data_IF_302770440918
#
_entry.id   IF_302770440918
#
_cell.length_a   1.000
_cell.length_b   1.000
_cell.length_c   1.000
_cell.angle_alpha   90.00
_cell.angle_beta   90.00
_cell.angle_gamma   90.00
#
_symmetry.space_group_name_H-M   'P 1'
#
loop_
_entity.id
_entity.type
_entity.pdbx_description
1 polymer ?
#
# COMPACT_ATOMS: atom_id res chain seq x y z
N UNK A 1 5.88 -22.37 36.86
CA UNK A 1 4.85 -21.88 35.06
C UNK A 1 6.19 -21.31 34.62
N UNK A 2 6.90 -22.40 33.37
CA UNK A 2 7.68 -22.14 32.57
C UNK A 2 6.61 -21.51 31.47
N UNK A 3 6.14 -20.28 30.81
CA UNK A 3 5.58 -20.24 29.68
C UNK A 3 6.52 -20.53 28.65
N UNK A 4 6.61 -22.08 27.42
CA UNK A 4 7.31 -22.31 27.15
C UNK A 4 7.49 -20.91 25.58
N UNK A 5 8.78 -21.19 25.94
CA UNK A 5 9.35 -19.73 25.34
C UNK A 5 8.77 -19.89 23.49
N UNK A 6 8.78 -21.18 23.09
CA UNK A 6 8.35 -21.37 21.53
C UNK A 6 6.61 -20.94 21.72
N UNK A 7 5.69 -20.89 22.13
CA UNK A 7 4.36 -21.12 22.39
C UNK A 7 4.49 -19.73 22.75
N UNK A 8 5.01 -18.99 23.27
CA UNK A 8 4.35 -17.39 23.00
C UNK A 8 5.48 -16.29 21.90
N UNK A 9 6.43 -17.14 21.12
CA UNK A 9 7.17 -16.95 20.11
C UNK A 9 6.27 -17.24 18.56
N UNK A 10 5.43 -18.48 18.84
CA UNK A 10 4.32 -18.47 17.83
C UNK A 10 3.36 -18.06 18.15
N UNK A 11 2.88 -17.81 19.07
CA UNK A 11 1.50 -17.04 19.74
C UNK A 11 1.82 -15.97 19.18
N UNK A 12 2.93 -14.82 19.20
CA UNK A 12 3.17 -13.77 18.39
C UNK A 12 3.58 -13.61 17.31
N UNK A 13 3.71 -15.15 16.45
CA UNK A 13 3.82 -15.02 14.47
C UNK A 13 2.85 -14.84 14.52
N UNK A 14 1.66 -15.42 14.55
CA UNK A 14 0.81 -15.94 14.17
C UNK A 14 -0.50 -14.49 14.34
N UNK A 15 -0.18 -13.79 15.74
CA UNK A 15 -0.89 -12.52 15.87
C UNK A 15 -0.32 -11.20 14.92
N UNK A 16 0.87 -11.62 14.74
CA UNK A 16 1.24 -10.25 13.78
C UNK A 16 1.12 -11.01 12.16
N UNK A 17 1.04 -12.11 12.13
CA UNK A 17 0.69 -12.87 10.88
C UNK A 17 -0.78 -12.16 10.21
N UNK A 18 -1.84 -12.61 11.22
CA UNK A 18 -3.11 -12.16 10.95
C UNK A 18 -3.24 -10.48 10.92
N UNK A 19 -2.59 -9.81 11.96
CA UNK A 19 -2.56 -8.53 11.65
C UNK A 19 -2.78 -7.68 10.41
N UNK A 20 -1.07 -8.62 10.17
CA UNK A 20 -0.66 -7.57 8.59
C UNK A 20 -1.65 -7.86 7.84
N UNK A 21 -1.65 -9.31 7.29
CA UNK A 21 -2.83 -9.57 6.52
C UNK A 21 -4.25 -8.87 6.63
N UNK A 22 -5.13 -8.64 7.19
CA UNK A 22 -6.24 -8.45 7.51
C UNK A 22 -5.80 -6.24 7.77
N UNK A 23 -4.80 -6.18 7.83
CA UNK A 23 -4.08 -4.59 8.00
C UNK A 23 -4.36 -4.19 5.78
N UNK A 24 -3.32 -5.45 5.35
CA UNK A 24 -3.47 -5.64 4.15
C UNK A 24 -4.33 -5.69 3.29
N UNK A 25 -5.63 -6.57 3.71
CA UNK A 25 -6.60 -6.45 2.82
C UNK A 25 -7.80 -5.17 2.95
N UNK A 26 -7.47 -5.16 4.37
CA UNK A 26 -8.59 -3.82 4.49
C UNK A 26 -7.80 -2.73 3.50
N UNK A 27 -6.54 -2.16 3.51
CA UNK A 27 -6.20 -1.22 2.91
C UNK A 27 -6.00 -1.03 1.10
N UNK A 28 -5.98 -2.29 0.48
CA UNK A 28 -6.71 -2.99 -0.86
C UNK A 28 -8.16 -2.83 -0.85
N UNK A 29 -8.97 -3.32 0.01
CA UNK A 29 -10.45 -2.71 -0.38
C UNK A 29 -10.59 -1.71 -0.19
N UNK A 30 -9.89 -0.56 0.71
CA UNK A 30 -10.10 0.93 0.47
C UNK A 30 -9.53 1.53 -0.64
N UNK A 31 -8.40 1.32 -1.05
CA UNK A 31 -7.98 1.45 -2.82
C UNK A 31 -9.03 1.43 -3.40
N UNK A 32 -9.50 -0.02 -3.59
CA UNK A 32 -10.46 -0.20 -4.77
C UNK A 32 -11.61 0.38 -4.66
N UNK A 33 -12.48 0.43 -3.02
CA UNK A 33 -13.63 1.47 -2.93
C UNK A 33 -13.47 2.78 -3.49
N UNK A 34 -12.38 3.26 -3.22
CA UNK A 34 -11.83 4.91 -3.62
C UNK A 34 -12.12 5.13 -4.95
N UNK A 35 -10.96 4.34 -5.69
CA UNK A 35 -10.92 4.22 -7.15
C UNK A 35 -12.08 3.97 -7.74
N UNK A 36 -13.04 2.87 -6.93
CA UNK A 36 -14.64 2.63 -7.55
C UNK A 36 -15.28 4.24 -7.39
N UNK A 37 -15.24 5.00 -6.63
CA UNK A 37 -16.28 5.84 -6.50
C UNK A 37 -15.61 7.29 -7.28
N UNK A 38 -14.06 7.11 -7.35
CA UNK A 38 -13.56 8.20 -8.21
C UNK A 38 -14.29 7.99 -9.66
N UNK A 39 -14.15 6.98 -9.93
CA UNK A 39 -14.50 6.62 -11.56
C UNK A 39 -16.28 6.87 -11.54
N UNK A 40 -16.97 6.62 -10.68
CA UNK A 40 -18.17 7.07 -10.88
C UNK A 40 -18.52 8.51 -10.34
N UNK A 41 -17.51 9.35 -10.16
CA UNK A 41 -18.06 10.49 -10.05
C UNK A 41 -17.28 11.25 -11.51
N UNK A 42 -16.45 10.85 -11.84
CA UNK A 42 -15.60 10.57 -13.35
C UNK A 42 -16.85 10.68 -14.84
N UNK A 43 -17.35 9.54 -14.33
CA UNK A 43 -18.25 8.96 -15.68
C UNK A 43 -19.31 10.29 -15.43
N UNK A 44 -20.17 10.84 -14.01
CA UNK A 44 -20.93 11.72 -14.33
C UNK A 44 -21.22 13.13 -14.49
N UNK A 45 -19.74 13.26 -14.35
CA UNK A 45 -19.21 14.75 -14.74
C UNK A 45 -18.71 14.46 -16.25
N UNK A 46 -19.11 13.44 -16.79
CA UNK A 46 -18.33 13.50 -18.18
C UNK A 46 -19.25 14.70 -19.68
N UNK A 47 -18.83 15.42 -19.98
CA UNK A 47 -19.16 15.96 -21.16
C UNK A 47 -19.72 17.37 -20.16
N UNK A 48 -19.63 17.54 -18.72
CA UNK A 48 -19.89 18.69 -18.38
C UNK A 48 -18.45 19.78 -17.62
N UNK A 49 -17.30 19.23 -17.98
CA UNK A 49 -16.31 19.63 -17.57
C UNK A 49 -15.39 20.05 -19.23
N UNK A 50 -14.93 21.31 -19.24
CA UNK A 50 -13.85 21.41 -20.22
C UNK A 50 -12.88 20.40 -20.98
N UNK A 51 -12.49 20.06 -21.70
CA UNK A 51 -11.87 18.92 -22.34
C UNK A 51 -10.14 18.79 -21.89
N UNK A 52 -9.75 19.85 -21.18
CA UNK A 52 -8.29 20.39 -20.46
C UNK A 52 -8.26 19.92 -19.21
N UNK A 53 -9.37 20.13 -18.30
CA UNK A 53 -9.26 19.66 -16.70
C UNK A 53 -9.72 17.67 -17.32
N UNK A 54 -10.74 17.26 -18.05
CA UNK A 54 -10.70 16.33 -18.32
C UNK A 54 -9.36 15.28 -18.83
N UNK A 55 -8.46 15.90 -19.45
CA UNK A 55 -7.32 15.43 -19.91
C UNK A 55 -6.55 15.54 -18.91
N UNK A 56 -6.54 16.84 -18.25
CA UNK A 56 -5.65 16.73 -16.76
C UNK A 56 -5.85 15.90 -15.78
N UNK A 57 -7.22 15.61 -15.32
CA UNK A 57 -7.39 14.57 -14.07
C UNK A 57 -6.97 13.21 -14.95
N UNK A 58 -7.37 12.52 -16.01
CA UNK A 58 -6.87 11.54 -16.51
C UNK A 58 -5.31 11.09 -16.25
N UNK A 59 -4.22 12.17 -16.76
CA UNK A 59 -2.80 12.11 -16.33
C UNK A 59 -2.69 12.34 -15.11
N UNK A 60 -3.45 12.98 -14.12
CA UNK A 60 -3.24 12.37 -12.49
C UNK A 60 -3.97 11.08 -12.07
N UNK A 61 -4.43 10.73 -12.61
CA UNK A 61 -4.76 9.14 -12.35
C UNK A 61 -4.08 7.91 -12.63
N UNK A 62 -3.56 8.32 -14.04
CA UNK A 62 -2.48 7.21 -14.59
C UNK A 62 -1.07 7.54 -13.90
N UNK A 63 -0.71 8.36 -13.43
CA UNK A 63 0.35 8.95 -12.57
C UNK A 63 0.43 7.93 -11.12
N UNK A 64 -0.78 8.62 -10.69
CA UNK A 64 -1.16 7.94 -9.64
C UNK A 64 -1.06 6.26 -9.26
N UNK A 65 -2.10 5.86 -10.09
CA UNK A 65 -1.71 4.36 -10.34
C UNK A 65 -0.83 3.53 -10.89
N UNK A 66 -0.22 4.52 -11.66
CA UNK A 66 1.23 3.77 -12.26
C UNK A 66 2.16 4.20 -11.22
N UNK A 67 2.46 5.03 -10.54
CA UNK A 67 3.11 5.05 -9.01
C UNK A 67 2.78 4.13 -8.26
N UNK A 68 1.65 4.02 -7.86
CA UNK A 68 1.02 2.69 -6.73
C UNK A 68 1.50 1.42 -7.30
N UNK A 69 1.20 1.19 -8.02
CA UNK A 69 1.27 -0.01 -9.18
C UNK A 69 2.92 -0.33 -9.09
N UNK A 70 4.24 0.37 -9.42
CA UNK A 70 5.22 0.81 -9.19
C UNK A 70 5.75 0.14 -7.83
N UNK A 71 5.05 1.06 -6.83
CA UNK A 71 5.57 0.84 -5.25
C UNK A 71 5.00 -0.72 -4.72
N UNK A 72 4.09 -1.04 -5.39
CA UNK A 72 3.33 -2.59 -4.50
C UNK A 72 4.23 -3.30 -5.30
N UNK A 73 4.97 -3.72 -6.43
CA UNK A 73 5.96 -4.56 -7.09
C UNK A 73 6.96 -4.53 -6.12
N UNK A 74 7.50 -2.96 -6.25
CA UNK A 74 8.90 -3.22 -5.42
C UNK A 74 8.55 -3.75 -3.82
N UNK A 75 7.52 -3.58 -3.17
CA UNK A 75 7.15 -3.96 -2.00
C UNK A 75 6.97 -5.46 -2.07
N UNK A 76 6.31 -5.94 -2.61
CA UNK A 76 6.15 -7.28 -2.82
C UNK A 76 7.54 -8.11 -3.41
N UNK A 77 8.12 -7.37 -3.86
CA UNK A 77 9.29 -7.85 -4.53
C UNK A 77 10.62 -7.98 -3.20
N UNK A 78 10.76 -6.30 -2.40
CA UNK A 78 11.22 -6.70 -1.44
C UNK A 78 10.60 -7.39 0.13
N UNK A 79 9.65 -7.67 0.47
CA UNK A 79 8.94 -8.81 1.03
C UNK A 79 9.47 -10.29 0.76
N UNK A 80 9.21 -10.66 -0.44
CA UNK A 80 9.93 -11.68 -0.91
C UNK A 80 10.77 -12.01 -0.85
N UNK A 81 12.03 -11.46 -1.02
CA UNK A 81 13.61 -11.44 -0.78
C UNK A 81 13.92 -11.46 0.59
N UNK A 82 12.60 -11.08 1.53
CA UNK A 82 13.16 -11.20 2.58
C UNK A 82 12.72 -12.44 3.36
N UNK A 83 11.67 -12.90 3.04
CA UNK A 83 10.89 -13.93 3.35
C UNK A 83 12.04 -15.33 2.98
N UNK A 84 12.05 -15.05 1.59
CA UNK A 84 13.41 -16.45 1.00
C UNK A 84 14.50 -16.55 1.86
N UNK A 85 15.56 -15.23 2.37
CA UNK A 85 16.43 -15.41 3.54
C UNK A 85 15.97 -15.80 4.91
N UNK A 86 15.18 -15.26 5.29
CA UNK A 86 14.62 -16.00 6.67
C UNK A 86 14.17 -18.31 6.44
N UNK A 87 14.14 -17.93 5.29
CA UNK A 87 13.18 -19.64 4.80
C UNK A 87 14.71 -20.70 4.74
N UNK A 88 15.37 -19.53 4.52
CA UNK A 88 16.90 -20.27 4.21
C UNK A 88 18.09 -20.87 5.65
N UNK A 89 17.46 -19.41 6.21
CA UNK A 89 17.77 -19.31 7.99
C UNK A 89 17.18 -20.52 8.85
N UNK A 90 15.78 -20.95 8.24
CA UNK A 90 15.17 -22.01 9.58
C UNK A 90 15.36 -23.54 8.89
N UNK A 91 16.42 -23.73 8.09
CA UNK A 91 17.19 -25.44 8.53
C UNK A 91 16.14 -26.02 7.58
N UNK A 92 15.92 -27.30 6.94
CA UNK A 92 15.18 -27.98 6.32
C UNK A 92 14.24 -28.92 7.54
N UNK A 93 12.86 -29.24 7.11
CA UNK A 93 12.44 -29.79 7.83
C UNK A 93 12.81 -31.14 8.24
N UNK A 94 12.84 -31.03 9.87
CA UNK A 94 13.89 -32.40 10.36
C UNK A 94 15.24 -31.83 10.98
N UNK A 95 15.74 -30.90 10.69
CA UNK A 95 17.13 -30.43 11.34
C UNK A 95 16.44 -29.84 12.67
N UNK A 96 17.47 -30.34 13.69
CA UNK A 96 17.51 -29.80 15.23
C UNK A 96 17.98 -28.04 14.78
N UNK A 97 17.66 -27.52 14.68
CA UNK A 97 17.66 -25.66 14.45
C UNK A 97 19.01 -25.56 15.77
N UNK A 98 20.08 -25.24 15.63
CA UNK A 98 21.05 -24.82 16.10
C UNK A 98 20.94 -23.15 16.50
N UNK A 99 20.39 -22.84 17.44
CA UNK A 99 20.24 -21.49 18.08
C UNK A 99 21.06 -20.50 17.75
N UNK A 100 22.15 -20.70 18.08
CA UNK A 100 23.39 -19.74 17.34
C UNK A 100 23.71 -19.75 16.21
N UNK A 101 23.49 -20.47 15.65
CA UNK A 101 23.89 -20.15 13.89
C UNK A 101 22.38 -19.17 13.36
N UNK A 102 21.12 -19.80 13.79
CA UNK A 102 20.15 -19.13 13.76
C UNK A 102 19.96 -17.86 14.41
N UNK A 103 20.13 -17.40 15.43
CA UNK A 103 20.60 -15.93 15.69
C UNK A 103 21.62 -15.47 14.99
N UNK A 104 22.73 -15.84 14.25
CA UNK A 104 24.19 -15.09 13.43
C UNK A 104 23.06 -14.86 12.19
N UNK A 105 22.28 -16.03 11.83
CA UNK A 105 21.63 -15.73 10.11
C UNK A 105 20.71 -14.15 10.93
N UNK A 106 19.60 -14.36 11.60
CA UNK A 106 18.77 -13.29 11.95
C UNK A 106 20.06 -11.75 12.57
N UNK A 107 20.57 -12.12 13.16
CA UNK A 107 21.29 -10.73 13.13
C UNK A 107 21.92 -9.90 12.20
N UNK A 108 22.19 -10.91 11.39
CA UNK A 108 22.86 -10.38 10.09
C UNK A 108 21.66 -9.64 9.30
N UNK A 109 20.88 -10.37 9.17
CA UNK A 109 19.43 -9.81 8.16
C UNK A 109 18.81 -8.32 9.12
N UNK A 110 18.85 -8.18 10.40
CA UNK A 110 19.04 -6.94 10.97
C UNK A 110 19.22 -6.17 10.52
N UNK A 111 21.00 -6.27 10.13
CA UNK A 111 22.09 -5.62 10.30
C UNK A 111 21.65 -4.75 8.57
N UNK A 112 21.78 -6.06 7.47
CA UNK A 112 21.48 -5.78 5.94
C UNK A 112 19.88 -4.97 6.42
N UNK A 113 18.52 -4.80 7.46
CA UNK A 113 17.67 -4.26 7.05
C UNK A 113 17.88 -3.04 7.60
N UNK A 114 18.73 -2.82 8.67
CA UNK A 114 19.24 -1.49 9.18
C UNK A 114 19.79 -1.00 8.31
N UNK A 115 20.95 -1.28 7.59
CA UNK A 115 21.34 -0.41 6.04
C UNK A 115 20.13 -0.28 5.12
N UNK A 116 19.47 -0.55 4.95
CA UNK A 116 18.17 -0.54 3.59
C UNK A 116 16.98 0.53 4.26
N UNK A 117 17.16 0.60 5.98
CA UNK A 117 15.64 1.52 6.27
C UNK A 117 15.81 2.58 5.80
N UNK A 118 17.44 3.47 5.67
CA UNK A 118 17.39 5.00 5.35
C UNK A 118 16.89 4.74 3.99
N UNK A 119 17.10 4.67 3.16
CA UNK A 119 17.15 4.15 1.54
C UNK A 119 15.64 3.41 1.13
N UNK A 120 15.15 2.82 1.93
CA UNK A 120 13.44 2.83 2.21
C UNK A 120 12.73 4.21 2.34
N UNK A 121 13.04 4.54 3.51
CA UNK A 121 12.55 5.63 3.98
C UNK A 121 12.57 6.61 2.86
N UNK A 122 13.80 6.84 2.47
CA UNK A 122 14.04 8.00 1.56
C UNK A 122 13.04 7.84 0.39
N UNK A 123 12.81 6.82 -0.52
CA UNK A 123 12.16 6.12 -1.35
C UNK A 123 10.52 6.68 -1.55
N UNK A 124 10.21 6.40 0.14
CA UNK A 124 8.84 6.16 0.52
C UNK A 124 8.19 7.36 0.40
N UNK A 125 8.81 8.45 1.30
CA UNK A 125 8.44 10.02 0.61
C UNK A 125 8.04 10.14 -0.71
N UNK A 126 8.49 9.88 -1.83
CA UNK A 126 8.55 10.79 -3.34
C UNK A 126 7.52 9.60 -3.69
N UNK A 127 7.68 8.21 -3.30
CA UNK A 127 6.27 7.61 -3.71
C UNK A 127 4.86 7.69 -3.10
N UNK A 128 4.81 8.17 -1.75
CA UNK A 128 3.48 8.28 -1.07
C UNK A 128 3.24 9.89 -1.84
N UNK A 129 3.71 10.79 -2.05
CA UNK A 129 3.93 11.91 -2.74
C UNK A 129 3.22 12.02 -4.54
N UNK A 130 3.80 10.89 -5.04
CA UNK A 130 3.27 10.49 -6.40
C UNK A 130 1.95 9.74 -6.53
N UNK A 131 1.51 9.12 -5.06
CA UNK A 131 0.25 8.49 -4.89
C UNK A 131 -0.58 9.57 -4.54
N UNK A 132 -0.41 10.10 -3.20
CA UNK A 132 -1.14 11.14 -2.58
C UNK A 132 -2.07 11.91 -3.35
N UNK A 133 -0.86 13.05 -3.55
CA UNK A 133 -1.12 14.34 -4.36
C UNK A 133 -2.09 14.12 -5.20
N UNK A 134 -1.25 13.66 -6.35
CA UNK A 134 -2.34 13.54 -7.86
C UNK A 134 -3.81 12.97 -7.55
N UNK A 135 -3.78 12.28 -6.77
CA UNK A 135 -4.98 11.50 -6.41
C UNK A 135 -6.04 12.50 -5.31
N UNK A 136 -5.62 13.18 -4.66
CA UNK A 136 -6.03 14.21 -3.91
C UNK A 136 -6.74 15.52 -4.42
N UNK A 137 -5.61 15.37 -5.97
CA UNK A 137 -5.93 16.55 -6.66
C UNK A 137 -7.05 16.47 -7.66
N UNK A 138 -7.23 14.83 -7.80
CA UNK A 138 -7.97 14.54 -8.89
C UNK A 138 -9.87 14.43 -8.14
N UNK A 139 -9.81 13.83 -6.90
CA UNK A 139 -10.68 14.20 -6.01
C UNK A 139 -11.56 15.78 -5.69
N UNK A 140 -10.30 16.57 -5.84
CA UNK A 140 -10.89 17.61 -5.52
C UNK A 140 -11.50 18.20 -6.59
N UNK A 141 -10.97 18.05 -7.86
CA UNK A 141 -11.41 18.59 -9.07
C UNK A 141 -12.82 18.17 -9.34
N UNK A 142 -13.04 16.88 -9.21
CA UNK A 142 -14.28 15.67 -9.63
C UNK A 142 -14.98 16.44 -8.60
N UNK A 143 -14.93 16.48 -7.24
CA UNK A 143 -15.86 17.16 -6.58
C UNK A 143 -16.56 18.34 -6.58
N UNK A 144 -15.13 18.94 -6.90
CA UNK A 144 -15.63 20.22 -7.08
C UNK A 144 -16.76 20.77 -8.87
N UNK A 145 -16.56 19.98 -9.85
CA UNK A 145 -17.04 19.81 -10.54
C UNK A 145 -18.62 19.16 -10.72
N UNK A 146 -18.90 17.91 -9.33
CA UNK A 146 -20.13 17.37 -9.16
C UNK A 146 -20.87 18.12 -8.91
N UNK A 147 -19.91 19.38 -7.45
CA UNK A 147 -21.17 19.98 -6.90
C UNK A 147 -21.47 21.25 -7.39
N UNK A 148 -20.83 21.86 -8.36
CA UNK A 148 -21.18 22.85 -9.72
C UNK A 148 -22.02 22.60 -10.85
N UNK A 149 -22.46 21.42 -10.77
CA UNK A 149 -23.52 21.03 -11.43
C UNK A 149 -24.43 20.05 -10.60
N UNK A 150 -24.28 20.08 -9.37
CA UNK A 150 -25.43 19.55 -8.54
C UNK A 150 -26.50 20.84 -8.07
N UNK A 151 -25.59 22.16 -8.05
CA UNK A 151 -26.31 23.39 -7.70
C UNK A 151 -27.03 23.76 -8.92
N UNK A 152 -26.20 23.87 -9.74
CA UNK A 152 -27.15 23.95 -11.47
C UNK A 152 -28.31 23.18 -11.61
N UNK A 153 -28.31 21.96 -11.41
CA UNK A 153 -29.59 21.46 -11.61
C UNK A 153 -31.20 21.76 -10.39
N UNK A 154 -30.50 21.89 -9.29
CA UNK A 154 -31.48 22.45 -8.43
C UNK A 154 -32.09 23.55 -8.53
N UNK A 155 -31.41 24.90 -8.93
CA UNK A 155 -31.37 26.23 -9.56
C UNK A 155 -32.26 26.03 -10.67
N UNK A 156 -32.38 25.06 -11.73
CA UNK A 156 -33.46 25.22 -13.09
C UNK A 156 -34.54 23.66 -12.66
N UNK A 157 -34.58 23.75 -11.89
CA UNK A 157 -35.97 23.14 -10.90
C UNK A 157 -36.96 23.41 -10.42
N UNK A 158 -36.22 24.83 -9.54
CA UNK A 158 -37.04 25.71 -8.28
C UNK A 158 -37.81 27.01 -9.50
#
# INVERSE_FOLDING_TARGET
MGYDFNEFIETQREINRDAFEFAHRYVQGLVVVGYAAMFFLWNKTEGRMPPVLWSGISLLLCISVGTYLAWEVFAFLFRQRLLMRQASAVGKPGEEIDAEAFHAVMQRNLDDLRNLLPRLRAAWYPAMFGIVVPIALAWAVLLAAFAIDFIRIIYQTA
#
